data_IF_019047137527
#
_entry.id   IF_019047137527
#
_cell.length_a   1.000
_cell.length_b   1.000
_cell.length_c   1.000
_cell.angle_alpha   90.00
_cell.angle_beta   90.00
_cell.angle_gamma   90.00
#
_symmetry.space_group_name_H-M   'P 1'
#
loop_
_entity.id
_entity.type
_entity.pdbx_description
1 polymer ?
#
# COMPACT_ATOMS: atom_id res chain seq x y z
N UNK A 1 -11.36 -0.37 11.13
CA UNK A 1 -11.35 -1.59 9.91
C UNK A 1 -11.95 -2.94 10.83
N UNK A 2 -13.22 -2.94 10.21
CA UNK A 2 -13.35 -3.37 8.97
C UNK A 2 -14.94 -3.72 9.44
N UNK A 3 -16.25 -2.97 8.51
CA UNK A 3 -17.55 -3.32 8.30
C UNK A 3 -17.46 -4.64 7.09
N UNK A 4 -16.58 -4.86 6.59
CA UNK A 4 -16.31 -5.33 4.84
C UNK A 4 -16.18 -6.53 5.37
N UNK A 5 -16.21 -7.77 4.70
CA UNK A 5 -15.94 -9.36 4.85
C UNK A 5 -14.50 -9.49 4.53
N UNK A 6 -14.18 -10.13 5.17
CA UNK A 6 -12.76 -10.29 5.65
C UNK A 6 -12.42 -10.85 4.47
N UNK A 7 -12.89 -12.28 4.39
CA UNK A 7 -12.46 -13.18 2.99
C UNK A 7 -11.99 -12.12 1.67
N UNK A 8 -12.41 -11.18 1.69
CA UNK A 8 -12.87 -10.16 0.56
C UNK A 8 -11.72 -9.40 0.46
N UNK A 9 -11.53 -8.91 1.62
CA UNK A 9 -9.86 -8.21 2.26
C UNK A 9 -9.15 -8.71 1.91
N UNK A 10 -8.95 -10.22 2.07
CA UNK A 10 -7.83 -10.89 2.14
C UNK A 10 -7.83 -11.52 0.69
N UNK A 11 -8.75 -11.48 0.14
CA UNK A 11 -8.68 -11.39 -1.86
C UNK A 11 -8.09 -10.65 -2.38
N UNK A 12 -8.47 -9.07 -1.63
CA UNK A 12 -7.62 -8.22 -2.30
C UNK A 12 -6.61 -7.54 -2.15
N UNK A 13 -5.71 -8.60 -0.85
CA UNK A 13 -4.06 -8.19 -0.44
C UNK A 13 -3.75 -8.76 -1.43
N UNK A 14 -4.28 -10.07 -1.70
CA UNK A 14 -3.56 -11.65 -2.64
C UNK A 14 -3.83 -10.29 -3.73
N UNK A 15 -4.41 -9.84 -4.94
CA UNK A 15 -4.46 -8.71 -5.73
C UNK A 15 -3.16 -7.95 -5.82
N UNK A 16 -3.53 -7.44 -4.40
CA UNK A 16 -2.45 -5.99 -4.30
C UNK A 16 -1.27 -6.78 -4.46
N UNK A 17 -0.65 -7.63 -3.59
CA UNK A 17 0.61 -8.21 -3.68
C UNK A 17 0.72 -8.84 -5.67
N UNK A 18 -0.16 -9.71 -5.53
CA UNK A 18 0.35 -10.00 -7.08
C UNK A 18 0.44 -9.09 -8.53
N UNK A 19 -0.75 -7.77 -7.84
CA UNK A 19 -0.34 -6.96 -9.09
C UNK A 19 1.12 -6.10 -9.15
N UNK A 20 1.32 -5.77 -7.68
CA UNK A 20 2.88 -4.94 -7.65
C UNK A 20 4.01 -5.44 -7.79
N UNK A 21 3.92 -7.04 -7.42
CA UNK A 21 5.04 -7.75 -7.49
C UNK A 21 4.82 -7.69 -5.68
N UNK A 22 5.97 -8.99 -4.98
CA UNK A 22 5.85 -9.33 -3.79
C UNK A 22 6.72 -8.54 -3.10
N UNK A 23 8.03 -8.00 -3.69
CA UNK A 23 8.82 -7.21 -3.23
C UNK A 23 8.48 -5.75 -3.18
N UNK A 24 7.82 -4.99 -4.05
CA UNK A 24 7.25 -3.95 -4.10
C UNK A 24 6.09 -3.76 -2.77
N UNK A 25 5.65 -4.61 -2.99
CA UNK A 25 4.39 -5.06 -2.10
C UNK A 25 5.23 -4.64 -0.44
N UNK A 26 5.77 -5.73 -0.06
CA UNK A 26 6.64 -5.87 0.67
C UNK A 26 7.15 -5.01 1.68
N UNK A 27 8.30 -4.10 0.38
CA UNK A 27 8.24 -2.51 1.05
C UNK A 27 7.12 -1.59 1.36
N UNK A 28 5.99 -1.39 0.31
CA UNK A 28 5.06 -0.72 1.04
C UNK A 28 4.63 -1.26 2.45
N UNK A 29 4.23 -2.37 2.73
CA UNK A 29 3.71 -2.93 4.25
C UNK A 29 4.34 -2.86 4.96
N UNK A 30 5.61 -3.17 5.08
CA UNK A 30 6.86 -2.77 6.15
C UNK A 30 7.30 -1.30 6.46
N UNK A 31 6.89 -0.61 5.68
CA UNK A 31 6.75 1.36 5.65
C UNK A 31 5.85 1.45 6.64
N UNK A 32 5.23 2.14 7.53
CA UNK A 32 4.39 2.69 8.53
C UNK A 32 3.94 3.93 7.14
N UNK A 33 4.78 4.59 6.70
CA UNK A 33 3.91 5.63 6.17
C UNK A 33 3.56 4.99 4.93
N UNK A 34 4.31 4.90 3.93
CA UNK A 34 3.80 4.09 2.97
C UNK A 34 2.56 3.39 3.30
N UNK A 35 2.37 2.09 4.11
CA UNK A 35 1.44 1.74 4.20
C UNK A 35 -0.32 2.70 4.77
N UNK A 36 0.13 3.67 5.80
CA UNK A 36 -0.93 4.21 5.71
C UNK A 36 -1.43 4.99 4.20
N UNK A 37 -0.53 5.61 3.62
CA UNK A 37 -1.06 5.96 2.29
C UNK A 37 -1.55 4.79 1.87
N UNK A 38 -0.98 3.81 1.43
CA UNK A 38 -1.82 2.45 0.89
C UNK A 38 -3.09 2.45 0.97
N UNK A 39 -3.22 2.12 2.52
CA UNK A 39 -4.38 1.55 3.35
C UNK A 39 -5.25 3.08 3.04
N UNK A 40 -5.18 4.35 3.27
CA UNK A 40 -6.19 4.67 2.60
C UNK A 40 -6.62 5.40 1.56
N UNK A 41 -6.02 5.00 0.55
CA UNK A 41 -6.03 4.80 -1.03
C UNK A 41 -7.12 3.51 -1.25
N UNK A 42 -6.81 2.38 -0.79
CA UNK A 42 -7.85 1.06 -0.86
C UNK A 42 -8.91 1.35 0.15
N UNK A 43 -9.11 1.96 1.08
CA UNK A 43 -10.33 2.09 1.84
C UNK A 43 -11.43 3.08 0.64
N UNK A 44 -10.22 4.38 0.26
CA UNK A 44 -11.34 5.22 -0.46
C UNK A 44 -11.90 4.22 -2.03
N UNK A 45 -10.80 3.80 -2.37
CA UNK A 45 -11.26 2.68 -3.28
C UNK A 45 -12.70 1.65 -3.42
N UNK A 46 -12.71 1.19 -1.95
CA UNK A 46 -13.39 -0.01 -1.76
C UNK A 46 -14.51 1.10 -1.15
N UNK A 47 -14.59 2.40 -0.55
CA UNK A 47 -16.06 2.91 -0.76
C UNK A 47 -16.73 3.43 -1.49
N UNK A 48 -15.66 3.89 -3.28
CA UNK A 48 -16.44 4.53 -4.04
C UNK A 48 -16.95 3.37 -4.87
N UNK A 49 -16.04 2.17 -4.65
CA UNK A 49 -17.25 0.50 -5.16
C UNK A 49 -18.20 0.41 -4.23
N UNK A 50 -18.93 0.95 -3.80
CA UNK A 50 -19.83 0.40 -2.80
C UNK A 50 -19.70 -0.32 -1.36
N UNK A 51 -18.12 -0.61 -0.94
CA UNK A 51 -18.07 -1.33 -0.05
C UNK A 51 -18.08 -2.55 0.19
N UNK A 52 -17.48 -2.69 -1.71
CA UNK A 52 -17.43 -4.19 -2.33
C UNK A 52 -16.10 -4.38 -2.19
N UNK A 53 -15.02 -5.03 -1.80
CA UNK A 53 -13.29 -4.91 -1.62
C UNK A 53 -13.39 -5.69 -3.39
N UNK A 54 -14.28 -6.58 -3.64
CA UNK A 54 -13.79 -7.37 -4.94
C UNK A 54 -14.36 -6.78 -6.21
N UNK A 55 -14.81 -5.53 -5.94
CA UNK A 55 -14.86 -4.48 -7.63
C UNK A 55 -14.19 -3.46 -7.25
N UNK A 56 -12.65 -2.91 -6.12
CA UNK A 56 -12.05 -2.56 -6.54
C UNK A 56 -11.17 -2.90 -7.80
N UNK A 57 -10.89 -2.22 -8.79
CA UNK A 57 -10.05 -2.34 -9.65
C UNK A 57 -8.75 -2.17 -9.90
N UNK A 58 -8.03 -3.11 -10.96
CA UNK A 58 -6.25 -3.18 -11.13
C UNK A 58 -5.56 -1.96 -10.57
N UNK A 59 -6.40 -0.96 -11.84
CA UNK A 59 -6.40 0.97 -11.74
C UNK A 59 -6.21 1.51 -10.49
N UNK A 60 -7.54 0.69 -9.66
CA UNK A 60 -7.44 1.73 -8.15
C UNK A 60 -6.28 0.98 -7.22
N UNK A 61 -5.79 0.04 -7.40
CA UNK A 61 -4.82 -0.67 -6.77
C UNK A 61 -3.21 0.40 -6.93
N UNK A 62 -3.11 0.65 -8.17
CA UNK A 62 -2.22 1.16 -8.28
C UNK A 62 -2.23 2.36 -8.15
N UNK A 63 -3.62 3.51 -7.98
CA UNK A 63 -3.37 4.30 -7.72
C UNK A 63 -3.49 4.59 -5.90
N UNK A 64 -4.13 3.71 -5.39
CA UNK A 64 -3.56 3.53 -3.93
C UNK A 64 -1.76 3.37 -3.59
N UNK A 65 -1.47 2.77 -4.23
CA UNK A 65 0.20 3.01 -4.39
C UNK A 65 0.86 4.06 -5.08
N UNK A 66 0.18 4.72 -5.86
CA UNK A 66 0.47 5.96 -5.94
C UNK A 66 0.53 6.92 -4.91
N UNK A 67 -0.91 7.16 -3.91
CA UNK A 67 -0.53 8.04 -3.00
C UNK A 67 0.32 7.26 -1.61
N UNK A 68 0.66 5.98 -1.74
CA UNK A 68 2.16 5.69 -1.27
C UNK A 68 3.30 6.01 -1.05
N UNK A 69 3.70 5.89 -2.30
CA UNK A 69 4.84 6.72 -3.05
C UNK A 69 5.15 7.85 -2.72
N UNK A 70 3.66 8.62 -3.48
CA UNK A 70 3.97 10.35 -2.93
C UNK A 70 3.95 10.93 -1.38
N UNK A 71 3.66 9.91 -0.15
CA UNK A 71 3.99 9.93 1.18
C UNK A 71 4.60 9.54 1.19
N UNK A 72 5.64 8.35 1.09
CA UNK A 72 6.96 8.30 1.54
C UNK A 72 7.73 7.52 0.13
N UNK A 73 8.23 8.48 -0.94
CA UNK A 73 8.67 7.75 -1.65
C UNK A 73 9.96 6.72 -1.53
N UNK A 74 10.39 6.17 -2.69
CA UNK A 74 11.74 5.01 -2.31
C UNK A 74 13.01 6.06 -2.11
N UNK A 75 13.50 6.81 -2.62
CA UNK A 75 14.55 7.49 -2.63
C UNK A 75 14.54 8.23 -1.17
N UNK A 76 13.36 8.74 -0.64
CA UNK A 76 13.57 8.84 0.78
C UNK A 76 13.31 7.83 2.09
N UNK A 77 13.17 7.05 1.50
CA UNK A 77 13.56 5.43 2.43
C UNK A 77 15.20 5.45 2.48
N UNK A 78 15.47 5.70 0.76
CA UNK A 78 16.76 5.24 0.59
C UNK A 78 17.73 6.01 1.33
N UNK A 79 17.54 7.78 1.59
CA UNK A 79 18.20 8.48 2.63
C UNK A 79 18.26 8.80 3.77
N UNK A 80 17.04 7.96 3.98
CA UNK A 80 17.02 8.20 5.26
C UNK A 80 17.91 6.63 6.29
N UNK A 81 17.86 5.79 5.18
CA UNK A 81 18.75 4.57 5.70
C UNK A 81 20.28 5.28 5.52
N UNK A 82 20.62 5.75 4.48
CA UNK A 82 22.22 6.01 4.91
C UNK A 82 22.34 6.77 6.15
N UNK A 83 21.57 8.12 6.21
CA UNK A 83 22.00 8.74 7.01
C UNK A 83 22.14 8.58 8.57
N UNK A 84 21.05 7.53 8.88
CA UNK A 84 20.94 6.60 9.87
C UNK A 84 22.44 5.52 10.09
N UNK A 85 22.46 5.36 8.78
CA UNK A 85 24.05 4.89 9.19
C UNK A 85 25.31 4.97 8.78
N UNK A 86 25.42 6.28 8.40
CA UNK A 86 26.34 7.10 8.27
C UNK A 86 27.22 7.62 9.61
N UNK A 87 26.36 7.35 10.67
CA UNK A 87 26.51 7.99 11.88
C UNK A 87 27.33 6.61 12.81
N UNK A 88 27.20 5.40 11.96
CA UNK A 88 27.68 4.33 12.62
C UNK A 88 29.10 3.85 12.68
N UNK A 89 30.40 4.71 12.07
CA UNK A 89 31.42 4.70 12.47
C UNK A 89 32.12 4.27 13.28
#
# INVERSE_FOLDING_TARGET
>A
MSNYNPAELDALFVRCQNLLGPETFERVVSSPPRWSGFATGLEAAIKNNGGVPAKVSDAQIEGAFTVAVEIWPFELEAFASDYLNDGAS
#
